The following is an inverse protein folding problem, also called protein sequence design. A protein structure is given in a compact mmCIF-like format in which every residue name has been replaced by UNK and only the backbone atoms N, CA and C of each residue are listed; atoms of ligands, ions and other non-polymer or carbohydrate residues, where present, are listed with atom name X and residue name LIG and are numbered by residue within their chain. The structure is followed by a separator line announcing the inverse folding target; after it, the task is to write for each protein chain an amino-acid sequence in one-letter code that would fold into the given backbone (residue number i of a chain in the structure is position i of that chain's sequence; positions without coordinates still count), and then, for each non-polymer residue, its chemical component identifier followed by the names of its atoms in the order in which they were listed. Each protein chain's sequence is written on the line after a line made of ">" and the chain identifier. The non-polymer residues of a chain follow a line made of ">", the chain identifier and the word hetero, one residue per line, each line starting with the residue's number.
data_IF_182465170148
#
_entry.id   IF_182465170148
#
_cell.length_a   1.000
_cell.length_b   1.000
_cell.length_c   1.000
_cell.angle_alpha   90.00
_cell.angle_beta   90.00
_cell.angle_gamma   90.00
#
_symmetry.space_group_name_H-M   'P 1'
#
loop_
_entity.id
_entity.type
_entity.pdbx_description
1 polymer ?
#
# COMPACT_ATOMS: atom_id res chain seq x y z
N UNK A 1 -22.64 -22.17 6.59
CA UNK A 1 -21.25 -21.48 5.68
C UNK A 1 -21.30 -19.76 5.99
N UNK A 2 -22.98 -18.99 5.36
CA UNK A 2 -23.10 -18.19 6.15
C UNK A 2 -22.91 -17.16 7.36
N UNK A 3 -23.37 -18.35 8.56
CA UNK A 3 -23.13 -17.70 9.58
C UNK A 3 -21.63 -17.84 9.85
N UNK A 4 -20.56 -19.02 9.38
CA UNK A 4 -19.35 -18.58 9.22
C UNK A 4 -18.54 -17.86 9.07
N UNK A 5 -18.97 -17.52 7.57
CA UNK A 5 -18.64 -16.27 7.09
C UNK A 5 -18.46 -14.55 8.02
N UNK A 6 -20.21 -14.89 8.58
CA UNK A 6 -20.48 -13.49 9.13
C UNK A 6 -19.70 -13.75 10.17
N UNK A 7 -19.21 -14.36 11.33
CA UNK A 7 -18.51 -14.07 12.40
C UNK A 7 -17.07 -14.21 12.13
N UNK A 8 -16.58 -14.81 11.04
CA UNK A 8 -14.83 -13.96 10.68
C UNK A 8 -15.06 -13.03 10.42
N UNK A 9 -16.00 -12.74 9.60
CA UNK A 9 -16.41 -10.90 9.38
C UNK A 9 -16.18 -10.24 10.48
N UNK A 10 -17.35 -10.31 11.94
CA UNK A 10 -16.91 -9.68 12.91
C UNK A 10 -16.32 -9.65 13.51
N UNK A 11 -15.21 -10.80 14.02
CA UNK A 11 -13.42 -11.11 14.15
C UNK A 11 -12.82 -10.36 14.00
N UNK A 12 -12.45 -10.18 12.31
CA UNK A 12 -11.95 -9.17 11.69
C UNK A 12 -11.84 -7.69 11.46
N UNK A 13 -12.89 -7.10 11.88
CA UNK A 13 -13.42 -5.78 12.25
C UNK A 13 -13.34 -5.57 13.94
N UNK A 14 -13.16 -6.40 14.55
CA UNK A 14 -12.88 -5.98 15.91
C UNK A 14 -11.43 -6.11 16.20
N UNK A 15 -10.19 -6.35 15.09
CA UNK A 15 -8.97 -6.33 15.81
C UNK A 15 -8.75 -7.04 14.17
N UNK A 16 -8.76 -5.48 13.33
CA UNK A 16 -8.06 -5.82 12.38
C UNK A 16 -6.03 -6.00 12.06
N UNK A 17 -5.68 -6.13 13.01
CA UNK A 17 -4.19 -6.49 13.32
C UNK A 17 -4.20 -8.24 13.47
N UNK A 18 -5.64 -8.86 13.25
CA UNK A 18 -5.02 -10.07 13.91
C UNK A 18 -4.86 -11.31 13.06
N UNK A 19 -3.64 -11.95 13.43
CA UNK A 19 -3.40 -12.78 12.16
C UNK A 19 -4.17 -13.73 11.83
N UNK A 20 -3.86 -14.35 10.71
CA UNK A 20 -4.89 -15.46 10.23
C UNK A 20 -4.89 -17.07 11.10
N UNK A 21 -3.54 -16.99 11.71
CA UNK A 21 -3.15 -18.44 12.62
C UNK A 21 -3.84 -18.24 14.02
N UNK A 22 -4.44 -16.76 14.35
CA UNK A 22 -5.03 -16.36 16.05
C UNK A 22 -6.65 -16.92 15.35
N UNK A 23 -6.90 -15.94 14.25
CA UNK A 23 -8.28 -16.50 14.10
C UNK A 23 -8.71 -17.45 14.10
N UNK A 24 -7.35 -18.00 13.41
CA UNK A 24 -8.52 -20.19 12.59
C UNK A 24 -8.07 -20.76 13.79
N UNK A 25 -7.17 -20.28 15.73
CA UNK A 25 -7.38 -20.81 16.58
C UNK A 25 -8.71 -20.44 17.47
N UNK A 26 -8.91 -19.32 17.21
CA UNK A 26 -10.10 -19.01 18.15
C UNK A 26 -11.42 -19.58 17.22
N UNK A 27 -11.33 -19.53 15.82
CA UNK A 27 -12.81 -19.94 15.33
C UNK A 27 -12.13 -22.00 14.96
N UNK A 28 -11.40 -22.76 16.00
CA UNK A 28 -11.60 -23.59 16.02
C UNK A 28 -11.22 -24.38 14.51
N UNK A 29 -10.94 -23.81 13.49
CA UNK A 29 -10.85 -24.30 12.38
C UNK A 29 -9.43 -23.87 11.49
N UNK A 30 -9.17 -24.36 10.36
CA UNK A 30 -7.50 -24.17 9.73
C UNK A 30 -7.65 -22.95 9.39
N UNK A 31 -5.89 -22.38 9.58
CA UNK A 31 -5.56 -21.15 8.97
C UNK A 31 -5.51 -20.79 7.30
N UNK A 32 -5.92 -22.15 6.79
CA UNK A 32 -5.96 -22.10 5.12
C UNK A 32 -7.94 -21.92 5.11
N UNK A 33 -8.65 -22.48 6.14
CA UNK A 33 -10.09 -21.97 6.02
C UNK A 33 -10.35 -20.70 6.37
N UNK A 34 -9.57 -19.95 7.19
CA UNK A 34 -10.22 -18.29 7.26
C UNK A 34 -9.19 -17.80 6.05
N UNK A 35 -7.84 -18.01 5.47
CA UNK A 35 -7.80 -17.27 4.36
C UNK A 35 -8.29 -17.48 3.18
N UNK A 36 -8.79 -18.17 2.99
CA UNK A 36 -9.72 -18.60 1.59
C UNK A 36 -11.11 -17.44 2.32
N UNK A 37 -12.09 -17.91 3.31
CA UNK A 37 -12.81 -16.95 3.31
C UNK A 37 -12.99 -15.32 3.78
N UNK A 38 -11.55 -15.16 4.41
CA UNK A 38 -11.45 -13.95 4.57
C UNK A 38 -11.39 -13.33 2.59
N UNK A 39 -10.11 -14.12 1.42
CA UNK A 39 -9.73 -13.13 0.70
C UNK A 39 -10.77 -13.82 -0.38
N UNK A 40 -11.60 -14.97 -0.13
CA UNK A 40 -12.61 -14.85 -1.45
C UNK A 40 -14.27 -14.92 -0.91
N UNK A 41 -14.50 -15.04 -0.23
CA UNK A 41 -16.04 -15.18 0.63
C UNK A 41 -16.39 -13.75 1.10
N UNK A 42 -15.46 -12.91 2.24
CA UNK A 42 -15.33 -12.03 2.38
C UNK A 42 -15.09 -10.85 1.67
N UNK A 43 -13.69 -11.40 0.99
CA UNK A 43 -13.02 -10.67 -0.02
C UNK A 43 -12.23 -9.66 0.59
N UNK A 44 -12.07 -9.51 2.05
CA UNK A 44 -11.35 -8.43 2.73
C UNK A 44 -9.74 -7.66 2.15
N UNK A 45 -9.56 -8.05 0.96
CA UNK A 45 -8.53 -6.79 0.03
C UNK A 45 -10.18 -5.96 -0.20
N UNK A 46 -11.60 -6.22 -0.05
CA UNK A 46 -12.85 -5.71 -0.51
C UNK A 46 -13.39 -4.96 0.87
N UNK A 47 -12.57 -5.03 2.42
CA UNK A 47 -13.33 -3.88 3.07
C UNK A 47 -12.72 -2.85 2.92
N UNK A 48 -11.03 -3.09 2.99
CA UNK A 48 -9.95 -1.95 2.69
C UNK A 48 -10.50 -1.22 1.09
N UNK A 49 -10.91 -1.65 0.22
CA UNK A 49 -11.32 -1.52 -0.88
C UNK A 49 -12.73 -0.36 -1.01
N UNK A 50 -13.48 -1.36 -0.16
CA UNK A 50 -14.93 -0.84 0.24
C UNK A 50 -14.81 0.94 0.68
N UNK A 51 -13.77 0.72 2.00
CA UNK A 51 -13.40 2.02 2.59
C UNK A 51 -12.89 2.85 1.73
N UNK A 52 -11.65 2.47 1.14
CA UNK A 52 -11.18 3.41 -0.33
C UNK A 52 -12.48 4.06 -1.06
N UNK A 53 -13.34 2.76 -1.96
CA UNK A 53 -14.34 3.73 -2.48
C UNK A 53 -15.18 4.44 -1.64
N UNK A 54 -15.08 4.31 -0.89
CA UNK A 54 -16.29 5.17 0.28
C UNK A 54 -15.60 6.54 0.63
N UNK A 55 -14.77 6.59 0.67
CA UNK A 55 -13.76 7.50 1.50
C UNK A 55 -12.83 7.91 0.88
N UNK A 56 -12.57 7.67 -0.43
CA UNK A 56 -11.35 8.46 -1.50
C UNK A 56 -11.84 8.48 -2.92
N UNK A 57 -12.47 9.44 -3.41
CA UNK A 57 -13.54 9.80 -4.66
C UNK A 57 -12.37 9.30 -5.53
N UNK A 58 -11.28 9.46 -5.43
CA UNK A 58 -10.38 9.30 -6.70
C UNK A 58 -9.43 7.80 -6.60
N UNK A 59 -9.68 6.82 -5.74
CA UNK A 59 -8.89 5.78 -5.26
C UNK A 59 -8.88 5.24 -6.98
N UNK A 60 -7.85 4.18 -7.18
CA UNK A 60 -7.90 3.17 -8.18
C UNK A 60 -7.78 1.84 -7.77
N UNK A 61 -8.54 1.07 -8.20
CA UNK A 61 -9.28 -0.53 -8.00
C UNK A 61 -8.45 -0.78 -8.72
N UNK A 62 -8.04 -2.21 -7.81
CA UNK A 62 -6.85 -2.97 -8.60
C UNK A 62 -6.56 -3.59 -9.31
N UNK A 63 -7.66 -3.31 -10.44
CA UNK A 63 -7.67 -4.16 -11.75
C UNK A 63 -7.58 -2.74 -13.08
N UNK A 64 -7.29 -1.08 -12.05
CA UNK A 64 -6.74 -0.52 -13.31
C UNK A 64 -5.27 0.19 -12.83
N UNK A 65 -4.55 -0.02 -11.95
CA UNK A 65 -3.63 -0.68 -11.19
C UNK A 65 -2.53 -1.67 -12.03
N UNK A 66 -1.31 -1.22 -12.85
CA UNK A 66 -0.70 -2.49 -13.20
C UNK A 66 0.27 -2.69 -12.40
N UNK A 67 0.45 -4.26 -12.50
CA UNK A 67 1.32 -5.20 -11.37
C UNK A 67 2.47 -4.73 -11.96
N UNK A 68 3.57 -4.54 -10.71
CA UNK A 68 4.99 -4.66 -10.28
C UNK A 68 5.30 -3.30 -11.03
N UNK A 69 4.59 -1.97 -11.20
CA UNK A 69 4.47 -0.46 -11.87
C UNK A 69 5.10 0.26 -10.59
N UNK A 70 6.40 0.57 -10.32
CA UNK A 70 7.00 1.57 -9.91
C UNK A 70 7.36 2.32 -10.14
N UNK A 71 7.52 2.59 -11.19
CA UNK A 71 7.78 3.59 -12.73
C UNK A 71 6.36 4.54 -12.50
N UNK A 72 5.32 4.14 -12.35
CA UNK A 72 4.03 4.73 -12.26
C UNK A 72 3.74 5.65 -10.66
N UNK A 73 4.20 5.00 -9.58
CA UNK A 73 3.79 5.60 -8.14
C UNK A 73 5.26 6.72 -8.09
N UNK A 74 4.55 7.82 -8.21
CA UNK A 74 5.58 9.17 -7.30
C UNK A 74 6.19 8.71 -6.14
N UNK A 75 5.66 7.96 -4.92
CA UNK A 75 6.50 7.57 -3.57
C UNK A 75 7.30 6.45 -4.64
N UNK A 76 7.78 5.49 -5.32
CA UNK A 76 8.38 4.98 -5.79
C UNK A 76 9.94 5.78 -6.64
N UNK A 77 8.96 6.34 -7.76
CA UNK A 77 10.04 6.81 -8.66
C UNK A 77 10.60 7.78 -8.68
N UNK A 78 10.47 8.80 -7.27
CA UNK A 78 10.78 10.07 -7.03
C UNK A 78 10.73 9.59 -5.52
N UNK A 79 10.35 10.42 -4.55
CA UNK A 79 10.27 10.61 -3.14
C UNK A 79 11.47 9.60 -2.19
N UNK A 80 11.02 8.00 -2.32
CA UNK A 80 12.11 6.99 -1.76
C UNK A 80 13.63 6.91 -1.84
N UNK A 81 13.42 7.83 -3.27
CA UNK A 81 14.92 7.91 -3.07
C UNK A 81 15.62 9.45 -3.26
N UNK A 82 14.59 9.91 -3.32
CA UNK A 82 14.95 11.39 -2.06
C UNK A 82 15.58 11.30 -0.95
N UNK A 83 14.15 10.75 -0.09
CA UNK A 83 14.57 10.59 0.98
C UNK A 83 15.72 9.75 1.83
N UNK A 84 15.75 8.57 0.91
CA UNK A 84 16.68 7.83 1.46
C UNK A 84 18.60 8.42 0.82
N UNK A 85 18.46 9.43 -0.26
CA UNK A 85 19.89 9.96 -0.60
C UNK A 85 20.13 11.44 0.52
N UNK A 86 18.99 11.68 1.25
CA UNK A 86 19.19 12.70 2.08
C UNK A 86 19.67 12.30 3.92
N UNK A 87 18.61 11.26 4.31
CA UNK A 87 18.95 10.46 5.75
C UNK A 87 20.03 9.89 5.18
N UNK A 88 20.46 8.98 4.42
CA UNK A 88 21.87 8.65 4.30
C UNK A 88 22.97 9.02 4.34
N UNK A 89 22.93 10.15 4.36
CA UNK A 89 24.56 11.04 4.32
C UNK A 89 24.97 11.15 5.48
N UNK A 90 24.19 10.67 7.07
CA UNK A 90 24.67 9.91 7.98
C UNK A 90 24.47 9.06 8.57
N UNK A 91 24.88 8.38 9.00
CA UNK A 91 24.60 7.36 9.78
C UNK A 91 23.89 6.69 11.13
N UNK A 92 22.87 6.02 11.21
CA UNK A 92 21.83 5.78 11.99
C UNK A 92 22.41 4.80 13.28
N UNK A 93 22.34 4.88 14.51
CA UNK A 93 23.11 3.82 15.16
C UNK A 93 21.44 3.26 15.62
N UNK A 94 20.25 3.61 15.83
CA UNK A 94 19.50 3.13 16.28
C UNK A 94 18.00 3.63 15.39
N UNK A 95 17.06 2.50 15.69
CA UNK A 95 15.72 2.68 14.45
C UNK A 95 14.74 3.98 14.89
N UNK A 96 14.79 4.41 16.11
CA UNK A 96 14.37 5.86 16.74
C UNK A 96 15.20 7.04 16.32
N UNK A 97 16.50 6.95 15.65
CA UNK A 97 17.18 8.50 15.31
C UNK A 97 16.92 7.78 13.47
N UNK A 98 16.75 6.80 13.00
CA UNK A 98 16.41 6.71 11.21
C UNK A 98 15.01 7.38 11.28
N UNK A 99 14.10 6.61 12.57
CA UNK A 99 12.74 7.21 11.99
C UNK A 99 12.51 8.87 12.03
N UNK A 100 13.22 9.47 13.11
CA UNK A 100 12.97 10.29 13.15
C UNK A 100 13.99 11.67 12.03
N UNK A 101 15.00 11.00 11.35
CA UNK A 101 15.21 11.46 10.03
C UNK A 101 14.41 11.67 9.14
N UNK A 102 13.83 10.26 8.36
CA UNK A 102 12.91 10.27 7.82
C UNK A 102 11.86 11.34 7.79
N UNK A 103 11.14 11.24 9.39
CA UNK A 103 9.98 11.72 9.09
C UNK A 103 10.27 13.53 9.08
N UNK A 104 11.55 14.28 9.63
CA UNK A 104 12.53 15.08 9.23
C UNK A 104 12.47 15.52 8.01
N UNK A 105 12.68 14.88 6.94
CA UNK A 105 13.06 14.97 5.64
C UNK A 105 11.77 14.94 4.70
N UNK A 106 10.40 14.14 5.01
CA UNK A 106 9.26 14.58 4.84
C UNK A 106 8.93 15.44 5.34
N UNK A 107 8.79 16.37 6.35
CA UNK A 107 8.12 17.35 6.99
C UNK A 107 8.77 18.54 6.20
N UNK A 108 10.29 18.49 5.98
CA UNK A 108 10.87 19.58 5.61
C UNK A 108 10.84 19.91 4.31
N UNK A 109 9.54 18.90 3.58
CA UNK A 109 9.67 18.78 2.17
C UNK A 109 9.18 19.60 1.55
N UNK A 110 9.50 20.74 0.66
CA UNK A 110 9.05 21.92 0.08
C UNK A 110 8.06 21.55 -0.92
N UNK A 111 6.68 22.14 -0.75
CA UNK A 111 5.42 21.51 -1.53
C UNK A 111 5.63 21.61 -3.02
N UNK A 112 6.27 22.44 -3.77
CA UNK A 112 6.44 22.43 -5.53
C UNK A 112 7.40 21.38 -5.24
N UNK A 113 8.41 21.14 -4.64
CA UNK A 113 8.79 19.69 -4.91
C UNK A 113 7.49 18.23 -5.01
N UNK A 114 6.72 18.45 -3.98
CA UNK A 114 5.44 17.15 -4.10
C UNK A 114 4.80 17.72 -5.70
N UNK A 115 4.61 18.74 -5.82
CA UNK A 115 3.96 18.95 -6.93
C UNK A 115 4.43 18.53 -8.04
N UNK A 116 6.12 19.09 -8.38
CA UNK A 116 6.95 18.06 -9.79
C UNK A 116 6.67 16.81 -9.18
N UNK A 117 6.46 16.12 -8.81
CA UNK A 117 7.03 15.09 -8.58
C UNK A 117 5.83 14.61 -9.24
N UNK A 118 4.24 14.63 -8.27
CA UNK A 118 2.91 14.40 -9.06
C UNK A 118 3.01 14.84 -10.27
N UNK A 119 3.50 15.82 -10.67
CA UNK A 119 3.16 16.50 -11.95
C UNK A 119 3.83 15.28 -13.39
N UNK A 120 4.60 14.36 -12.79
CA UNK A 120 5.39 13.89 -13.96
C UNK A 120 4.53 12.70 -13.99
N UNK A 121 3.84 12.11 -13.16
CA UNK A 121 2.77 10.90 -13.43
C UNK A 121 2.49 10.73 -14.58
N UNK A 122 1.50 11.47 -15.15
CA UNK A 122 0.86 11.77 -16.54
C UNK A 122 1.79 11.27 -17.59
N UNK A 123 3.41 11.89 -17.53
CA UNK A 123 4.48 11.73 -18.81
C UNK A 123 4.78 10.47 -18.23
N UNK A 124 4.99 9.73 -17.66
CA UNK A 124 5.87 8.69 -16.96
C UNK A 124 4.89 7.92 -17.69
N UNK A 125 3.54 8.06 -17.58
CA UNK A 125 1.82 6.74 -18.14
C UNK A 125 2.25 6.55 -19.54
N UNK A 126 2.75 7.78 -19.86
CA UNK A 126 2.67 8.08 -21.52
C UNK A 126 4.03 7.34 -22.13
N UNK A 127 4.90 7.39 -21.24
CA UNK A 127 6.30 6.64 -22.01
C UNK A 127 6.05 5.46 -21.55
N UNK A 128 5.06 4.46 -20.29
CA UNK A 128 4.60 3.91 -20.31
C UNK A 128 4.64 2.58 -21.39
N UNK A 129 3.07 3.59 -21.71
CA UNK A 129 2.15 3.02 -23.12
C UNK A 129 3.22 3.40 -24.85
N UNK A 130 4.44 4.34 -24.74
CA UNK A 130 5.14 4.12 -25.73
C UNK A 130 5.59 3.00 -25.58
N UNK A 131 6.07 2.23 -24.74
CA UNK A 131 7.19 1.51 -24.06
C UNK A 131 6.19 -0.04 -24.21
N UNK A 132 4.94 0.04 -24.96
CA UNK A 132 4.03 -0.89 -24.63
C UNK A 132 3.94 -2.08 -23.78
N UNK A 133 3.90 -1.17 -22.40
CA UNK A 133 4.22 -1.37 -21.29
C UNK A 133 5.22 -1.91 -20.47
N UNK A 134 6.52 -1.78 -21.59
CA UNK A 134 7.74 -1.99 -21.16
C UNK A 134 7.83 -1.23 -19.60
N UNK A 135 9.34 -1.23 -18.86
CA UNK A 135 10.21 -0.78 -18.18
C UNK A 135 10.65 1.02 -18.87
N UNK A 136 10.41 2.13 -18.21
CA UNK A 136 10.94 3.58 -18.49
C UNK A 136 12.10 3.51 -17.67
N UNK A 137 13.07 4.53 -18.37
CA UNK A 137 14.01 5.01 -17.41
C UNK A 137 13.78 6.30 -16.34
N UNK A 138 14.29 6.97 -15.75
CA UNK A 138 14.26 7.44 -14.79
C UNK A 138 14.22 8.93 -15.73
#
# INVERSE_FOLDING_TARGET
>A
TDEFVAEVKRKVNEDGNKSYAKLAAEMGCSKQTIANTINKDLGYSSETQAWMLENLPYHWSPDLWPPSSPDCNPLDYFFWGMVENKTNKHAHNTLDSLRAAIVEEFANMKKDVVAKACGRFRHRLEMVVAADGGYIEK
#
